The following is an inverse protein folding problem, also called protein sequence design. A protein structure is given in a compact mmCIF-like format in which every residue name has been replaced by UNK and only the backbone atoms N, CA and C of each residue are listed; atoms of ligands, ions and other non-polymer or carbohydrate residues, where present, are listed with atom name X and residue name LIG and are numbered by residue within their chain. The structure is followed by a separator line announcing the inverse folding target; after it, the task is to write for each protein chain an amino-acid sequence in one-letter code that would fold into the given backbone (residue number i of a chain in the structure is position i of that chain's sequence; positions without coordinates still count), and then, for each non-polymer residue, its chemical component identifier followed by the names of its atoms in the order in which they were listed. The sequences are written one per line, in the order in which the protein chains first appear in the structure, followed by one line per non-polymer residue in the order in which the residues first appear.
data_IF_677530721194
#
_entry.id   IF_677530721194
#
_cell.length_a   1.000
_cell.length_b   1.000
_cell.length_c   1.000
_cell.angle_alpha   90.00
_cell.angle_beta   90.00
_cell.angle_gamma   90.00
#
_symmetry.space_group_name_H-M   'P 1'
#
loop_
_entity.id
_entity.type
_entity.pdbx_description
1 polymer ?
#
# COMPACT_ATOMS: atom_id res chain seq x y z
N UNK A 1 -10.82 11.07 30.24
CA UNK A 1 -10.60 11.03 28.59
C UNK A 1 -10.28 12.68 28.30
N UNK A 2 -9.30 12.95 27.59
CA UNK A 2 -9.10 14.14 26.86
C UNK A 2 -9.92 14.58 26.04
N UNK A 3 -10.50 15.59 25.55
CA UNK A 3 -11.57 16.16 24.48
C UNK A 3 -10.29 15.96 23.38
N UNK A 4 -9.05 16.15 23.22
CA UNK A 4 -7.78 15.47 21.79
C UNK A 4 -8.29 14.01 21.77
N UNK A 5 -8.18 13.20 22.92
CA UNK A 5 -8.48 11.55 22.35
C UNK A 5 -10.12 11.18 21.84
N UNK A 6 -11.03 12.08 22.32
CA UNK A 6 -11.97 11.66 21.96
C UNK A 6 -12.17 11.95 20.51
N UNK A 7 -11.44 13.08 20.16
CA UNK A 7 -11.17 13.95 18.64
C UNK A 7 -10.76 12.82 17.22
N UNK A 8 -9.53 12.14 18.16
CA UNK A 8 -8.47 11.28 17.45
C UNK A 8 -9.63 9.83 17.34
N UNK A 9 -10.12 9.30 18.12
CA UNK A 9 -11.13 8.47 18.24
C UNK A 9 -11.98 8.48 16.93
N UNK A 10 -12.47 9.55 17.00
CA UNK A 10 -14.06 9.95 16.36
C UNK A 10 -13.26 10.11 14.71
N UNK A 11 -12.01 10.47 14.54
CA UNK A 11 -11.82 10.87 13.07
C UNK A 11 -11.25 9.10 13.19
N UNK A 12 -10.42 8.42 13.51
CA UNK A 12 -10.29 7.56 13.11
C UNK A 12 -10.87 6.51 12.44
N UNK A 13 -12.50 6.00 13.77
CA UNK A 13 -13.49 5.36 13.16
C UNK A 13 -14.05 5.88 11.77
N UNK A 14 -13.92 7.18 11.35
CA UNK A 14 -14.54 7.78 10.35
C UNK A 14 -13.71 7.47 9.08
N UNK A 15 -12.45 7.28 9.44
CA UNK A 15 -11.47 7.13 7.92
C UNK A 15 -11.71 5.74 7.70
N UNK A 16 -11.57 4.82 8.36
CA UNK A 16 -11.67 3.13 7.70
C UNK A 16 -12.78 3.24 7.55
N UNK A 17 -13.83 3.30 7.77
CA UNK A 17 -15.48 3.45 7.54
C UNK A 17 -15.40 4.27 6.18
N UNK A 18 -14.84 5.50 6.25
CA UNK A 18 -15.19 6.13 5.02
C UNK A 18 -13.74 5.29 3.66
N UNK A 19 -12.95 4.84 3.70
CA UNK A 19 -12.13 4.28 2.74
C UNK A 19 -12.77 2.62 2.46
N UNK A 20 -13.69 2.20 3.63
CA UNK A 20 -14.28 1.04 2.91
C UNK A 20 -16.15 1.15 2.82
N UNK A 21 -16.02 2.57 2.47
CA UNK A 21 -17.44 2.74 2.07
C UNK A 21 -17.73 2.36 0.48
N UNK A 22 -18.93 2.57 0.59
CA UNK A 22 -19.51 2.44 -0.99
C UNK A 22 -19.55 3.41 -2.02
N UNK A 23 -19.41 4.44 -1.60
CA UNK A 23 -19.26 5.46 -2.21
C UNK A 23 -17.41 5.61 -3.03
N UNK A 24 -17.03 4.84 -3.64
CA UNK A 24 -15.97 4.93 -4.47
C UNK A 24 -14.98 5.95 -4.70
N UNK A 25 -15.87 7.09 -5.37
CA UNK A 25 -15.33 8.04 -5.81
C UNK A 25 -15.13 9.45 -4.79
N UNK A 26 -15.83 9.45 -3.66
CA UNK A 26 -15.07 10.03 -2.40
C UNK A 26 -14.54 9.20 -1.60
N UNK A 27 -14.59 7.56 -1.55
CA UNK A 27 -13.27 7.08 -0.81
C UNK A 27 -12.25 7.23 -1.39
N UNK A 28 -11.57 7.08 -2.86
CA UNK A 28 -10.63 7.51 -3.38
C UNK A 28 -10.30 9.00 -3.55
N UNK A 29 -11.04 10.10 -3.52
CA UNK A 29 -10.58 11.56 -3.09
C UNK A 29 -10.34 11.20 -1.78
N UNK A 30 -10.24 10.70 -0.71
CA UNK A 30 -10.14 10.55 1.05
C UNK A 30 -8.68 9.88 0.44
N UNK A 31 -8.41 9.01 -0.36
CA UNK A 31 -7.11 8.01 -0.10
C UNK A 31 -5.96 9.05 -1.06
N UNK A 32 -6.93 9.82 -2.26
CA UNK A 32 -5.74 10.45 -2.76
C UNK A 32 -5.01 11.56 -1.78
N UNK A 33 -6.24 12.17 -1.06
CA UNK A 33 -5.39 13.38 -0.27
C UNK A 33 -4.54 12.64 1.04
N UNK A 34 -4.91 12.01 1.28
CA UNK A 34 -3.97 10.67 2.58
C UNK A 34 -2.72 10.86 2.08
N UNK A 35 -2.85 10.32 0.58
CA UNK A 35 -1.22 9.81 0.03
C UNK A 35 -0.27 11.49 0.09
N UNK A 36 -1.07 12.24 -0.84
CA UNK A 36 -0.65 13.36 -0.62
C UNK A 36 0.29 14.52 0.35
N UNK A 37 -0.85 14.12 1.67
CA UNK A 37 -0.57 14.70 3.28
C UNK A 37 0.26 13.66 3.55
N UNK A 38 0.28 12.35 3.09
CA UNK A 38 2.18 11.22 3.92
C UNK A 38 2.99 11.93 3.55
N UNK A 39 2.69 12.65 1.97
CA UNK A 39 4.52 12.66 1.37
C UNK A 39 5.11 13.79 1.99
N UNK A 40 4.09 14.34 2.85
CA UNK A 40 4.76 15.99 3.43
C UNK A 40 4.67 16.08 4.75
N UNK A 41 4.00 15.29 5.21
CA UNK A 41 3.80 15.48 7.26
C UNK A 41 4.02 13.34 7.20
N UNK A 42 3.84 13.33 8.61
CA UNK A 42 4.14 12.11 9.59
C UNK A 42 2.78 11.80 9.93
N UNK A 43 1.53 13.28 10.02
CA UNK A 43 -0.06 13.19 10.63
C UNK A 43 -0.62 11.98 10.24
N UNK A 44 -0.61 10.97 9.24
CA UNK A 44 -1.30 10.18 8.62
C UNK A 44 -0.40 9.26 9.45
N UNK A 45 0.74 8.59 9.55
CA UNK A 45 0.99 7.50 10.53
C UNK A 45 0.58 7.12 11.72
N UNK A 46 0.32 8.04 12.33
CA UNK A 46 -0.37 7.39 13.92
C UNK A 46 -2.02 6.42 13.29
N UNK A 47 -2.18 6.24 12.03
CA UNK A 47 -3.44 5.02 11.65
C UNK A 47 -2.62 4.13 10.60
N UNK A 48 -1.43 3.77 10.91
CA UNK A 48 -0.73 3.05 9.96
C UNK A 48 -1.52 1.67 10.08
N UNK A 49 -1.92 0.99 11.09
CA UNK A 49 -2.09 0.23 11.53
C UNK A 49 -3.36 -0.12 10.79
N UNK A 50 -4.39 0.83 10.94
CA UNK A 50 -5.69 0.87 10.38
C UNK A 50 -5.69 0.88 9.16
N UNK A 51 -4.95 1.15 7.99
CA UNK A 51 -4.46 1.13 6.71
C UNK A 51 -3.75 -0.47 6.71
N UNK A 52 -3.21 -0.99 7.65
CA UNK A 52 -2.71 -2.26 7.39
C UNK A 52 -3.72 -3.41 7.66
N UNK A 53 -4.55 -3.11 8.28
CA UNK A 53 -5.92 -4.01 8.37
C UNK A 53 -6.67 -4.13 7.18
N UNK A 54 -6.83 -2.95 5.94
CA UNK A 54 -7.33 -2.78 4.91
C UNK A 54 -6.58 -3.58 3.47
N UNK A 55 -5.32 -4.49 3.74
CA UNK A 55 -4.78 -5.01 2.89
C UNK A 55 -5.15 -6.06 2.60
N UNK A 56 -5.84 -6.44 3.58
CA UNK A 56 -6.50 -8.41 3.23
C UNK A 56 -8.17 -8.16 2.69
N UNK A 57 -8.49 -6.45 2.81
CA UNK A 57 -9.84 -6.95 2.34
C UNK A 57 -10.43 -7.45 1.40
N UNK A 58 -12.19 -7.62 0.96
CA UNK A 58 -12.41 -8.55 0.16
C UNK A 58 -12.38 -7.69 -0.99
N UNK A 59 -12.71 -6.27 -1.21
CA UNK A 59 -13.15 -5.53 -2.12
C UNK A 59 -11.54 -5.02 -2.29
N UNK A 60 -11.22 -5.07 -3.63
CA UNK A 60 -9.94 -4.93 -4.75
C UNK A 60 -9.57 -3.07 -4.01
N UNK A 61 -10.52 -2.36 -4.71
CA UNK A 61 -10.27 -1.16 -4.52
C UNK A 61 -10.04 -0.42 -3.40
N UNK A 62 -10.36 -1.42 -2.19
CA UNK A 62 -9.76 -0.90 -0.78
C UNK A 62 -8.70 -1.40 -0.63
N UNK A 63 -7.94 -2.52 -0.99
CA UNK A 63 -6.88 -3.21 -1.29
C UNK A 63 -5.87 -2.13 -1.75
N UNK A 64 -5.99 -1.50 -3.29
CA UNK A 64 -5.34 -0.18 -3.57
C UNK A 64 -5.27 0.34 -3.10
N UNK A 65 -5.96 1.28 -2.42
CA UNK A 65 -6.02 2.19 -1.66
C UNK A 65 -5.30 2.05 -0.61
N UNK A 66 -5.47 0.94 0.07
CA UNK A 66 -4.26 0.90 1.58
C UNK A 66 -2.87 0.32 1.20
N UNK A 67 -2.50 0.09 -0.13
CA UNK A 67 -1.10 -0.03 -0.58
C UNK A 67 -0.13 0.76 -1.19
N UNK A 68 -1.08 2.03 -1.28
CA UNK A 68 -0.60 3.16 -1.76
C UNK A 68 -0.35 4.39 -0.55
N UNK A 69 -1.53 4.15 0.73
CA UNK A 69 -1.49 4.90 1.49
C UNK A 69 -0.13 4.67 2.38
N UNK A 70 0.08 2.94 2.99
CA UNK A 70 0.79 2.80 3.21
C UNK A 70 2.28 2.80 3.00
N UNK A 71 2.71 2.25 1.73
CA UNK A 71 4.10 3.32 0.79
C UNK A 71 4.37 4.45 1.06
N UNK A 72 3.38 5.08 1.06
CA UNK A 72 3.96 6.58 1.34
C UNK A 72 3.68 6.67 2.93
N UNK A 73 3.56 6.50 3.67
CA UNK A 73 3.57 6.43 5.33
C UNK A 73 5.11 5.78 5.66
N UNK A 74 5.64 4.91 4.47
CA UNK A 74 6.79 4.03 5.02
C UNK A 74 7.95 4.71 5.36
N UNK A 75 8.19 6.14 4.62
CA UNK A 75 9.06 6.99 4.55
C UNK A 75 9.09 7.80 6.33
N UNK A 76 7.94 7.53 7.15
CA UNK A 76 8.09 7.85 8.60
C UNK A 76 8.05 6.91 9.68
N UNK A 77 8.33 5.38 8.39
CA UNK A 77 8.48 4.27 10.06
C UNK A 77 9.77 4.51 10.70
N UNK A 78 9.45 4.84 11.74
CA UNK A 78 10.81 4.99 12.86
C UNK A 78 10.49 3.66 13.90
N UNK A 79 9.06 3.28 14.09
CA UNK A 79 8.73 2.24 14.90
C UNK A 79 8.71 0.93 13.83
N UNK A 80 9.63 0.77 12.65
CA UNK A 80 9.40 0.19 12.04
C UNK A 80 8.23 -1.36 11.71
N UNK A 81 6.52 -0.24 11.78
CA UNK A 81 5.62 -1.06 11.63
C UNK A 81 5.75 -2.02 10.55
N UNK A 82 6.24 -1.14 9.86
CA UNK A 82 6.10 -2.27 7.71
C UNK A 82 6.72 -3.66 8.09
N UNK A 83 7.62 -3.94 9.17
CA UNK A 83 7.94 -5.23 9.28
C UNK A 83 6.93 -5.87 9.99
N UNK A 84 6.07 -5.91 10.40
CA UNK A 84 4.80 -6.62 10.76
C UNK A 84 4.14 -6.95 9.77
N UNK A 85 4.16 -6.19 8.71
CA UNK A 85 2.74 -6.19 7.07
C UNK A 85 3.63 -6.50 6.20
N UNK A 86 4.96 -6.53 6.05
CA UNK A 86 5.40 -6.91 4.59
C UNK A 86 5.70 -8.14 4.12
N UNK A 87 5.43 -8.85 4.49
CA UNK A 87 4.87 -10.53 4.12
C UNK A 87 3.17 -10.25 3.42
N UNK A 88 2.37 -9.34 4.17
CA UNK A 88 1.15 -8.96 3.51
C UNK A 88 0.85 -8.22 2.43
N UNK A 89 1.75 -7.73 2.94
CA UNK A 89 2.22 -6.11 0.99
C UNK A 89 2.68 -6.99 0.11
N UNK A 90 3.32 -7.96 0.25
CA UNK A 90 4.53 -8.63 -0.53
C UNK A 90 3.26 -9.70 -1.46
N UNK A 91 2.14 -10.59 -0.62
CA UNK A 91 1.31 -11.01 -1.39
C UNK A 91 0.65 -10.46 -2.44
N UNK A 92 0.40 -9.29 -2.04
CA UNK A 92 0.02 -8.64 -3.18
C UNK A 92 0.48 -8.45 -4.92
N UNK A 93 1.98 -9.00 -4.80
CA UNK A 93 2.75 -9.40 -6.13
C UNK A 93 1.74 -9.74 -6.79
N UNK A 94 0.99 -10.90 -6.43
CA UNK A 94 0.43 -11.64 -6.99
C UNK A 94 -0.89 -11.66 -6.47
N UNK A 95 -2.12 -10.81 -6.31
CA UNK A 95 -3.36 -10.42 -5.89
C UNK A 95 -3.93 -11.17 -7.01
N UNK A 96 -5.03 -11.40 -6.57
CA UNK A 96 -6.60 -12.19 -7.33
C UNK A 96 -6.47 -11.28 -8.44
N UNK A 97 -6.93 -10.03 -8.36
CA UNK A 97 -6.84 -9.24 -9.51
C UNK A 97 -5.54 -8.51 -10.01
N UNK A 98 -5.52 -8.36 -10.98
CA UNK A 98 -4.26 -8.00 -12.24
C UNK A 98 -3.97 -6.38 -11.82
N UNK A 99 -5.22 -5.63 -11.40
CA UNK A 99 -4.60 -4.32 -11.38
C UNK A 99 -4.20 -3.60 -10.17
N UNK A 100 -4.87 -4.54 -9.05
CA UNK A 100 -4.15 -4.80 -7.85
C UNK A 100 -2.72 -5.13 -7.74
N UNK A 101 -2.30 -6.35 -8.54
CA UNK A 101 -0.83 -6.70 -8.39
C UNK A 101 0.07 -5.73 -8.50
N UNK A 102 -0.38 -5.05 -9.88
CA UNK A 102 0.29 -4.05 -10.60
C UNK A 102 0.21 -2.70 -10.12
N UNK A 103 -0.24 -2.15 -8.89
CA UNK A 103 -0.42 -1.05 -7.79
C UNK A 103 0.42 -1.27 -6.97
N UNK A 104 0.61 -2.59 -6.11
CA UNK A 104 1.05 -3.27 -5.27
C UNK A 104 2.72 -3.40 -6.00
N UNK A 105 3.16 -3.73 -6.66
CA UNK A 105 4.17 -3.63 -7.63
C UNK A 105 4.65 -2.04 -7.82
N UNK A 106 4.21 -0.99 -8.40
CA UNK A 106 4.33 0.21 -8.23
C UNK A 106 4.54 0.86 -6.48
N UNK A 107 4.16 0.70 -5.88
CA UNK A 107 3.89 1.26 -4.61
C UNK A 107 5.26 0.39 -3.66
N UNK A 108 5.44 -0.64 -4.47
CA UNK A 108 6.92 -1.02 -3.89
C UNK A 108 8.30 -0.36 -3.68
N UNK A 109 8.27 0.35 -5.39
CA UNK A 109 9.46 1.05 -5.31
C UNK A 109 9.69 2.22 -4.85
N UNK A 110 8.13 2.98 -4.13
CA UNK A 110 9.01 4.01 -3.26
C UNK A 110 9.01 3.67 -1.95
N UNK A 111 8.22 2.36 -1.55
CA UNK A 111 8.41 1.25 0.35
C UNK A 111 9.99 1.11 0.03
N UNK A 112 10.75 0.83 -1.16
CA UNK A 112 12.00 0.40 -1.05
C UNK A 112 13.05 1.72 -1.02
N UNK A 113 12.42 3.16 -2.07
CA UNK A 113 13.41 4.33 -2.11
C UNK A 113 13.34 4.90 -0.64
N UNK A 114 11.99 4.67 0.22
CA UNK A 114 12.20 5.04 1.51
C UNK A 114 12.47 4.65 2.84
N UNK A 115 12.43 3.30 2.39
CA UNK A 115 13.14 2.26 3.10
C UNK A 115 13.90 1.15 2.83
N UNK A 116 15.63 1.62 2.47
CA UNK A 116 16.34 0.56 1.82
C UNK A 116 16.63 -0.85 2.30
N UNK A 117 16.27 -1.17 3.70
CA UNK A 117 16.02 -2.61 4.12
C UNK A 117 15.29 -3.51 3.10
N UNK A 118 14.16 -3.29 3.27
CA UNK A 118 13.41 -4.00 2.29
C UNK A 118 13.67 -4.24 0.80
N UNK A 119 14.48 -3.36 0.26
CA UNK A 119 15.03 -3.63 -1.13
C UNK A 119 15.29 -5.21 -1.23
N UNK A 120 16.21 -5.85 -1.11
CA UNK A 120 16.37 -7.66 -1.19
C UNK A 120 15.41 -8.28 -0.64
N UNK A 121 13.90 -8.24 0.14
CA UNK A 121 12.71 -8.94 0.01
C UNK A 121 12.26 -8.78 -1.44
N UNK A 122 12.15 -7.03 -1.68
CA UNK A 122 11.43 -7.06 -2.13
C UNK A 122 11.78 -7.41 -3.74
N UNK A 123 12.84 -7.35 -4.29
CA UNK A 123 13.85 -7.71 -4.99
C UNK A 123 13.32 -9.24 -5.20
N UNK A 124 14.12 -9.91 -4.63
CA UNK A 124 13.56 -11.63 -4.22
C UNK A 124 12.13 -12.03 -4.45
N UNK A 125 10.96 -11.27 -4.12
CA UNK A 125 9.54 -11.48 -4.45
C UNK A 125 8.95 -11.55 -5.28
N UNK A 126 9.77 -10.09 -6.21
CA UNK A 126 9.33 -9.44 -7.62
C UNK A 126 9.78 -10.50 -8.78
N UNK A 127 11.08 -11.08 -8.35
CA UNK A 127 11.82 -12.37 -9.22
C UNK A 127 10.78 -13.33 -9.60
N UNK A 128 10.80 -14.10 -7.96
CA UNK A 128 10.09 -15.52 -7.87
C UNK A 128 8.70 -15.52 -8.33
N UNK A 129 7.96 -14.14 -8.38
CA UNK A 129 6.37 -13.95 -8.49
C UNK A 129 5.86 -14.92 -10.12
N UNK A 130 5.04 -15.72 -9.18
CA UNK A 130 4.30 -16.37 -9.99
C UNK A 130 2.98 -15.86 -11.01
N UNK A 131 2.87 -15.67 -11.92
CA UNK A 131 2.44 -14.88 -13.15
C UNK A 131 1.22 -15.42 -14.21
N UNK A 132 1.75 -16.93 -13.70
CA UNK A 132 0.85 -18.44 -14.72
C UNK A 132 -0.88 -17.92 -14.98
N UNK A 133 -1.38 -17.95 -13.54
CA UNK A 133 -2.73 -16.99 -13.20
C UNK A 133 -3.22 -16.39 -14.02
N UNK A 134 -2.23 -14.91 -14.50
CA UNK A 134 -2.98 -13.63 -15.17
C UNK A 134 -3.05 -14.34 -17.13
N UNK A 135 -4.25 -13.89 -17.54
CA UNK A 135 -4.37 -13.62 -19.04
C UNK A 135 -2.92 -12.95 -19.75
N UNK A 136 -2.42 -13.23 -21.01
CA UNK A 136 -1.84 -12.57 -22.01
C UNK A 136 -1.84 -11.21 -22.39
N UNK A 137 -3.09 -11.03 -22.08
CA UNK A 137 -3.52 -9.58 -22.32
C UNK A 137 -2.96 -8.49 -20.95
N UNK A 138 -2.67 -9.16 -19.98
CA UNK A 138 -2.36 -8.34 -18.23
C UNK A 138 -1.24 -9.15 -17.94
N UNK A 139 -0.51 -9.69 -17.77
CA UNK A 139 0.63 -10.92 -17.66
C UNK A 139 1.67 -9.90 -18.02
N UNK A 140 1.74 -9.37 -19.44
CA UNK A 140 3.04 -8.40 -20.18
C UNK A 140 3.17 -6.98 -19.24
N UNK A 141 1.95 -6.93 -18.87
CA UNK A 141 1.61 -5.75 -18.13
C UNK A 141 2.54 -5.40 -16.61
N UNK A 142 1.89 -6.39 -15.95
CA UNK A 142 2.44 -6.77 -14.63
C UNK A 142 4.22 -7.01 -14.88
N UNK A 143 4.89 -7.94 -15.68
CA UNK A 143 6.14 -8.21 -16.07
C UNK A 143 6.50 -6.91 -16.46
N UNK A 144 6.44 -6.02 -16.88
CA UNK A 144 6.63 -4.49 -17.59
C UNK A 144 6.78 -3.65 -16.43
N UNK A 145 5.76 -3.60 -15.11
CA UNK A 145 5.74 -3.00 -14.05
C UNK A 145 6.51 -3.68 -13.06
N UNK A 146 7.34 -4.67 -13.19
CA UNK A 146 7.85 -5.40 -12.26
C UNK A 146 9.20 -5.17 -12.42
N UNK A 147 9.80 -5.26 -14.08
CA UNK A 147 11.01 -4.23 -14.47
C UNK A 147 11.37 -2.94 -14.42
N UNK A 148 10.32 -2.22 -14.57
CA UNK A 148 10.49 -0.67 -13.83
C UNK A 148 10.49 -0.68 -12.63
N UNK A 149 9.78 -1.17 -11.08
CA UNK A 149 10.48 -1.39 -10.34
C UNK A 149 11.33 -1.77 -9.65
N UNK A 150 12.15 -2.77 -10.31
CA UNK A 150 13.38 -3.60 -10.38
C UNK A 150 14.32 -2.27 -10.31
N UNK A 151 14.66 -1.58 -11.61
CA UNK A 151 15.06 -0.73 -12.32
C UNK A 151 15.60 0.28 -11.22
N UNK A 152 14.21 0.79 -10.18
CA UNK A 152 14.31 1.94 -9.72
C UNK A 152 14.91 1.47 -8.68
N UNK A 153 15.19 0.23 -7.95
CA UNK A 153 15.26 -0.05 -6.95
C UNK A 153 16.85 -0.66 -6.20
N UNK A 154 17.48 -0.52 -7.97
CA UNK A 154 18.70 -1.30 -7.92
C UNK A 154 19.88 -0.08 -8.38
N UNK A 155 18.96 1.25 -8.72
CA UNK A 155 20.07 2.26 -9.11
C UNK A 155 20.18 3.29 -7.87
#
# INVERSE_FOLDING_TARGET
MKKSEVRGIAMKENITATLTGKDDKYACALADKIISESLETDEWYEYFDDFASLLNYPKSLVRNRALYILAANAQWDDENRFDLIISDFLAHITDEKPITARQCIKALAQVGSAKPQYIPVILSCLRSADLSKYKDSMRPLIEKDIAETEKKLTT
#
